data_IF_679192478439
#
_entry.id   IF_679192478439
#
_cell.length_a   1.000
_cell.length_b   1.000
_cell.length_c   1.000
_cell.angle_alpha   90.00
_cell.angle_beta   90.00
_cell.angle_gamma   90.00
#
_symmetry.space_group_name_H-M   'P 1'
#
loop_
_entity.id
_entity.type
_entity.pdbx_description
1 polymer ?
#
# COMPACT_ATOMS: atom_id res chain seq x y z
N UNK A 1 -19.86 -18.17 21.43
CA UNK A 1 -19.82 -17.90 20.16
C UNK A 1 -18.35 -17.14 19.89
N UNK A 2 -17.61 -17.53 20.08
CA UNK A 2 -16.03 -16.63 19.50
C UNK A 2 -16.53 -16.40 18.16
N UNK A 3 -15.97 -15.03 17.98
CA UNK A 3 -16.78 -13.93 17.08
C UNK A 3 -15.63 -14.56 15.99
N UNK A 4 -15.78 -15.38 14.63
CA UNK A 4 -14.61 -15.35 13.79
C UNK A 4 -14.14 -13.94 12.87
N UNK A 5 -13.21 -13.56 13.19
CA UNK A 5 -12.94 -12.71 12.67
C UNK A 5 -11.72 -13.04 11.61
N UNK A 6 -12.02 -12.14 10.65
CA UNK A 6 -11.28 -12.43 9.19
C UNK A 6 -10.36 -11.35 8.79
N UNK A 7 -9.14 -11.85 8.63
CA UNK A 7 -8.04 -11.09 8.01
C UNK A 7 -8.41 -10.57 6.59
N UNK A 8 -8.13 -9.45 6.06
CA UNK A 8 -8.25 -9.43 4.58
C UNK A 8 -6.62 -9.09 4.33
N UNK A 9 -6.35 -9.25 2.82
CA UNK A 9 -5.56 -9.60 2.08
C UNK A 9 -5.33 -8.49 0.80
N UNK A 10 -5.22 -7.09 1.21
CA UNK A 10 -5.11 -6.22 -0.43
C UNK A 10 -4.32 -6.73 -1.49
N UNK A 11 -2.84 -7.41 -1.14
CA UNK A 11 -1.80 -7.53 -1.98
C UNK A 11 -2.07 -9.20 -1.81
N UNK A 12 -0.87 -9.73 -2.35
CA UNK A 12 -0.63 -11.11 -2.61
C UNK A 12 0.81 -11.62 -1.84
N UNK A 13 0.65 -12.64 -0.89
CA UNK A 13 1.74 -13.24 0.09
C UNK A 13 2.88 -13.48 -1.23
N UNK A 14 2.69 -14.01 -2.50
CA UNK A 14 3.92 -14.40 -3.72
C UNK A 14 4.01 -13.05 -4.57
N UNK A 15 3.77 -11.94 -4.07
CA UNK A 15 4.27 -10.34 -4.67
C UNK A 15 4.12 -9.64 -3.59
N UNK A 16 4.89 -9.66 -3.17
CA UNK A 16 4.78 -8.59 -1.73
C UNK A 16 5.34 -7.26 -1.88
N UNK A 17 5.86 -6.97 -3.04
CA UNK A 17 6.24 -5.95 -3.56
C UNK A 17 5.15 -5.25 -4.83
N UNK A 18 4.28 -4.20 -4.21
CA UNK A 18 3.71 -3.65 -5.39
C UNK A 18 4.23 -3.37 -6.46
N UNK A 19 5.29 -2.53 -5.65
CA UNK A 19 6.07 -1.93 -6.95
C UNK A 19 6.79 -2.61 -8.47
N UNK A 20 6.58 -3.66 -8.19
CA UNK A 20 6.74 -5.06 -9.33
C UNK A 20 5.52 -5.49 -10.06
N UNK A 21 4.81 -4.74 -9.63
CA UNK A 21 3.43 -5.23 -10.41
C UNK A 21 3.46 -4.01 -11.76
N UNK A 22 4.06 -3.41 -11.85
CA UNK A 22 3.92 -2.69 -13.01
C UNK A 22 4.93 -3.03 -13.81
N UNK A 23 6.44 -3.33 -13.59
CA UNK A 23 7.09 -4.22 -14.44
C UNK A 23 6.60 -5.81 -15.13
N UNK A 24 5.76 -6.17 -13.85
CA UNK A 24 5.39 -7.59 -14.72
C UNK A 24 4.41 -7.48 -15.44
N UNK A 25 3.73 -6.49 -15.35
CA UNK A 25 2.26 -5.89 -16.32
C UNK A 25 2.69 -5.33 -17.33
N UNK A 26 4.16 -4.46 -17.63
CA UNK A 26 4.75 -4.47 -18.99
C UNK A 26 4.83 -5.57 -20.16
N UNK A 27 6.13 -6.49 -19.28
CA UNK A 27 5.81 -7.49 -19.67
C UNK A 27 4.67 -8.45 -20.21
N UNK A 28 3.54 -8.39 -19.40
CA UNK A 28 2.26 -9.28 -20.06
C UNK A 28 1.91 -8.82 -21.00
N UNK A 29 1.64 -7.48 -21.35
CA UNK A 29 1.10 -6.53 -22.38
C UNK A 29 1.95 -6.83 -23.54
N UNK A 30 3.20 -7.36 -23.67
CA UNK A 30 4.29 -7.17 -24.73
C UNK A 30 4.35 -9.37 -25.03
N UNK A 31 3.67 -9.85 -23.80
CA UNK A 31 3.53 -11.24 -24.36
C UNK A 31 2.27 -11.45 -25.15
N UNK A 32 2.36 -12.92 -25.52
CA UNK A 32 1.80 -14.01 -26.01
C UNK A 32 0.38 -14.14 -25.71
N UNK A 33 0.41 -14.09 -24.40
CA UNK A 33 -0.22 -14.65 -23.08
C UNK A 33 -1.58 -13.87 -22.93
N UNK A 34 -1.77 -12.45 -23.26
CA UNK A 34 -2.76 -11.33 -23.51
C UNK A 34 -4.25 -12.14 -23.72
N UNK A 35 -4.79 -11.85 -22.86
CA UNK A 35 -6.08 -12.38 -22.56
C UNK A 35 -5.97 -14.42 -23.09
N UNK A 36 -5.24 -14.52 -22.47
CA UNK A 36 -4.43 -16.17 -22.71
C UNK A 36 -4.05 -16.89 -21.08
N UNK A 37 -4.55 -16.18 -19.77
CA UNK A 37 -3.76 -16.19 -19.48
C UNK A 37 -4.26 -17.33 -18.28
N UNK A 38 -4.83 -18.22 -19.00
CA UNK A 38 -5.25 -19.24 -17.94
C UNK A 38 -4.69 -20.95 -18.75
N UNK A 39 -4.97 -22.10 -17.81
CA UNK A 39 -4.49 -22.84 -18.11
C UNK A 39 -3.27 -23.03 -17.71
N UNK A 40 -2.99 -24.34 -17.57
CA UNK A 40 -1.67 -24.94 -16.90
C UNK A 40 -0.03 -24.71 -18.03
N UNK A 41 -0.72 -25.09 -19.65
CA UNK A 41 0.51 -24.82 -20.14
C UNK A 41 0.96 -23.10 -20.29
N UNK A 42 -0.39 -22.09 -20.43
CA UNK A 42 -0.13 -20.57 -20.68
C UNK A 42 0.25 -20.04 -19.14
N UNK A 43 -0.08 -20.67 -18.10
CA UNK A 43 0.63 -20.69 -16.81
C UNK A 43 1.88 -20.53 -16.93
N UNK A 44 2.31 -21.50 -17.24
CA UNK A 44 3.63 -22.18 -17.41
C UNK A 44 4.55 -21.41 -18.22
N UNK A 45 3.97 -21.40 -19.90
CA UNK A 45 4.37 -20.61 -20.34
C UNK A 45 5.23 -18.77 -20.36
N UNK A 46 3.91 -17.97 -19.57
CA UNK A 46 3.82 -16.95 -19.01
C UNK A 46 4.90 -16.99 -18.00
N UNK A 47 5.08 -17.80 -17.25
CA UNK A 47 6.04 -17.61 -16.17
C UNK A 47 7.55 -18.09 -16.67
N UNK A 48 8.05 -18.45 -18.06
CA UNK A 48 9.47 -18.69 -18.44
C UNK A 48 9.23 -17.35 -19.17
N UNK A 49 8.53 -16.77 -19.78
CA UNK A 49 8.60 -15.39 -20.43
C UNK A 49 8.88 -14.39 -19.11
N UNK A 50 8.27 -14.61 -18.07
CA UNK A 50 8.78 -13.06 -16.97
C UNK A 50 10.06 -13.61 -16.64
N UNK A 51 10.59 -14.79 -16.69
CA UNK A 51 12.41 -15.29 -15.96
C UNK A 51 13.21 -14.69 -17.25
N UNK A 52 12.81 -14.90 -19.00
CA UNK A 52 13.42 -14.38 -19.72
C UNK A 52 13.59 -12.90 -20.29
N UNK A 53 13.09 -12.56 -19.53
CA UNK A 53 12.91 -10.90 -19.39
C UNK A 53 13.31 -10.17 -17.60
N UNK A 54 13.73 -11.06 -17.31
CA UNK A 54 14.74 -11.16 -15.84
C UNK A 54 13.74 -10.18 -14.60
N UNK A 55 12.31 -10.89 -15.12
CA UNK A 55 11.51 -10.25 -13.74
C UNK A 55 11.32 -11.11 -12.71
N UNK A 56 11.87 -12.31 -12.99
CA UNK A 56 11.72 -12.94 -11.92
C UNK A 56 13.18 -14.09 -12.24
N UNK A 57 13.40 -14.44 -10.90
CA UNK A 57 14.79 -15.14 -10.73
C UNK A 57 14.42 -16.56 -10.44
N UNK A 58 14.95 -17.17 -11.43
CA UNK A 58 15.01 -19.29 -11.02
C UNK A 58 13.91 -19.52 -10.69
N UNK A 59 12.53 -19.08 -10.97
CA UNK A 59 11.39 -19.72 -10.14
C UNK A 59 10.61 -20.76 -11.54
N UNK A 60 10.85 -20.35 -12.66
CA UNK A 60 10.38 -21.24 -13.56
C UNK A 60 10.32 -22.37 -13.60
N UNK A 61 11.62 -23.16 -13.34
CA UNK A 61 12.12 -24.50 -13.51
C UNK A 61 11.17 -25.00 -11.80
N UNK A 62 10.77 -24.53 -11.03
CA UNK A 62 10.50 -25.28 -9.68
C UNK A 62 9.32 -25.09 -9.65
N UNK A 63 8.31 -24.23 -10.52
CA UNK A 63 6.94 -23.88 -10.50
C UNK A 63 6.69 -25.12 -11.52
N UNK A 64 6.15 -25.89 -11.10
CA UNK A 64 5.52 -27.10 -12.08
C UNK A 64 4.00 -27.28 -12.50
N UNK A 65 3.02 -26.56 -11.22
CA UNK A 65 2.03 -25.95 -11.57
C UNK A 65 1.30 -24.92 -11.61
N UNK A 66 1.96 -23.87 -12.06
CA UNK A 66 1.67 -22.33 -12.63
C UNK A 66 1.23 -21.12 -11.51
N UNK A 67 1.58 -22.02 -10.58
CA UNK A 67 1.13 -21.01 -9.04
C UNK A 67 1.60 -19.71 -9.02
N UNK A 68 2.58 -19.29 -10.05
CA UNK A 68 2.94 -18.10 -9.87
C UNK A 68 2.05 -17.19 -10.62
N UNK A 69 2.42 -17.55 -11.95
CA UNK A 69 1.70 -16.95 -13.02
C UNK A 69 -0.12 -17.05 -12.85
N UNK A 70 -0.62 -17.24 -11.46
CA UNK A 70 -1.83 -16.84 -11.20
C UNK A 70 -1.73 -16.26 -10.38
N UNK A 71 -0.73 -15.76 -8.83
CA UNK A 71 -0.85 -14.78 -8.37
C UNK A 71 -0.46 -13.12 -9.13
N UNK A 72 0.20 -13.28 -10.65
CA UNK A 72 0.46 -12.37 -11.54
C UNK A 72 -1.38 -11.91 -11.78
N UNK A 73 -1.85 -12.92 -12.49
CA UNK A 73 -3.17 -12.31 -12.71
C UNK A 73 -4.17 -11.87 -11.97
N UNK A 74 -4.14 -12.83 -10.42
CA UNK A 74 -4.63 -12.29 -9.74
C UNK A 74 -4.98 -10.37 -9.30
N UNK A 75 -3.57 -10.46 -9.04
CA UNK A 75 -3.19 -8.85 -8.73
C UNK A 75 -3.37 -8.10 -10.02
N UNK A 76 -3.41 -8.31 -11.58
CA UNK A 76 -3.37 -7.80 -12.42
C UNK A 76 -4.99 -7.51 -12.26
N UNK A 77 -5.75 -8.37 -12.37
CA UNK A 77 -7.63 -8.11 -12.13
C UNK A 77 -8.20 -7.54 -10.80
N UNK A 78 -7.25 -7.79 -9.68
CA UNK A 78 -7.38 -7.35 -8.92
C UNK A 78 -7.62 -5.67 -8.80
N UNK A 79 -6.66 -5.10 -9.68
CA UNK A 79 -6.00 -4.13 -9.90
C UNK A 79 -7.25 -3.29 -10.94
N UNK A 80 -7.82 -4.20 -11.92
CA UNK A 80 -8.46 -3.80 -13.07
C UNK A 80 -7.39 -3.39 -14.25
N UNK A 81 -6.57 -4.03 -14.00
CA UNK A 81 -5.71 -4.33 -15.41
C UNK A 81 -6.01 -5.10 -16.22
N UNK A 82 -6.33 -5.66 -15.95
CA UNK A 82 -7.15 -6.95 -17.10
C UNK A 82 -8.64 -7.23 -16.27
N UNK A 83 -9.24 -7.93 -17.11
CA UNK A 83 -10.85 -7.65 -17.08
C UNK A 83 -10.47 -9.01 -16.07
N UNK A 84 -11.37 -8.81 -15.07
CA UNK A 84 -11.78 -10.39 -14.32
C UNK A 84 -12.71 -10.74 -14.37
N UNK A 85 -12.93 -12.26 -13.98
CA UNK A 85 -13.58 -13.27 -14.41
C UNK A 85 -14.99 -13.17 -13.42
N UNK A 86 -16.23 -12.50 -14.07
CA UNK A 86 -17.04 -12.51 -13.31
C UNK A 86 -17.54 -14.16 -13.36
N UNK A 87 -18.26 -13.78 -11.78
CA UNK A 87 -19.12 -15.58 -11.58
C UNK A 87 -20.74 -15.41 -11.87
N UNK A 88 -20.89 -16.44 -12.64
CA UNK A 88 -22.93 -16.52 -13.49
C UNK A 88 -23.55 -15.78 -12.52
N UNK A 89 -23.53 -15.72 -11.35
CA UNK A 89 -24.56 -15.19 -10.27
C UNK A 89 -23.88 -13.12 -10.10
N UNK A 90 -23.23 -13.28 -10.61
CA UNK A 90 -22.87 -11.85 -10.06
C UNK A 90 -23.05 -10.64 -11.79
N UNK A 91 -23.52 -11.59 -13.15
CA UNK A 91 -23.47 -10.88 -14.32
C UNK A 91 -22.86 -11.74 -15.42
N UNK A 92 -22.58 -11.79 -16.39
CA UNK A 92 -22.59 -12.26 -17.60
C UNK A 92 -20.66 -11.50 -18.36
N UNK A 93 -20.18 -12.20 -18.47
CA UNK A 93 -18.55 -11.91 -18.84
C UNK A 93 -18.76 -11.31 -19.94
N UNK A 94 -19.40 -11.25 -20.99
CA UNK A 94 -19.72 -10.07 -22.21
C UNK A 94 -19.80 -8.91 -22.08
N UNK A 95 -20.46 -8.52 -21.02
CA UNK A 95 -20.99 -7.33 -20.42
C UNK A 95 -19.70 -6.67 -19.78
N UNK A 96 -18.89 -6.97 -19.46
CA UNK A 96 -17.70 -6.54 -19.01
C UNK A 96 -16.37 -6.77 -19.95
N UNK A 97 -16.03 -7.59 -20.66
CA UNK A 97 -15.25 -7.88 -21.45
C UNK A 97 -14.31 -9.04 -21.13
N UNK A 98 -13.41 -9.22 -22.62
CA UNK A 98 -12.82 -10.60 -22.74
C UNK A 98 -12.25 -10.82 -21.99
N UNK A 99 -12.07 -11.64 -21.09
CA UNK A 99 -11.47 -12.39 -20.01
C UNK A 99 -10.16 -12.34 -19.88
N UNK A 100 -8.82 -11.58 -18.69
CA UNK A 100 -7.47 -11.51 -19.01
C UNK A 100 -7.18 -10.52 -19.93
N UNK A 101 -7.89 -9.97 -21.42
CA UNK A 101 -7.58 -8.96 -21.75
C UNK A 101 -7.22 -7.86 -20.80
N UNK A 102 -6.46 -6.86 -21.59
CA UNK A 102 -6.04 -5.40 -20.88
C UNK A 102 -6.98 -4.29 -21.04
N UNK A 103 -7.62 -3.82 -19.83
CA UNK A 103 -8.10 -2.98 -19.47
C UNK A 103 -8.06 -1.61 -20.36
N UNK A 104 -9.20 -0.52 -20.28
CA UNK A 104 -8.59 0.54 -20.41
C UNK A 104 -8.05 1.08 -19.69
N UNK A 105 -8.72 0.96 -17.97
CA UNK A 105 -7.35 1.04 -16.65
C UNK A 105 -6.03 0.47 -16.90
N UNK A 106 -6.02 -0.19 -17.48
CA UNK A 106 -4.88 -1.24 -17.61
C UNK A 106 -4.19 -0.53 -18.85
N UNK A 107 -4.11 -0.31 -19.55
CA UNK A 107 -3.37 0.57 -20.68
C UNK A 107 -2.89 2.07 -20.37
N UNK A 108 -4.18 2.53 -19.15
CA UNK A 108 -3.64 4.14 -18.35
C UNK A 108 -2.46 3.59 -17.38
N UNK A 109 -2.22 2.35 -17.11
CA UNK A 109 -1.51 2.49 -16.12
C UNK A 109 0.36 1.91 -16.75
N UNK A 110 0.13 1.15 -17.92
CA UNK A 110 0.78 0.90 -18.81
C UNK A 110 1.88 2.67 -19.44
N UNK A 111 0.69 3.47 -19.49
CA UNK A 111 1.52 4.76 -19.74
C UNK A 111 1.69 5.85 -18.96
N UNK A 112 1.71 5.04 -17.30
CA UNK A 112 2.03 6.03 -15.89
C UNK A 112 3.73 5.57 -16.01
N UNK A 113 4.00 7.10 -16.15
CA UNK A 113 5.54 7.08 -16.28
C UNK A 113 6.34 7.72 -15.47
N UNK A 114 5.83 8.25 -13.99
CA UNK A 114 5.97 9.09 -12.88
C UNK A 114 5.15 8.25 -11.59
N UNK A 115 6.08 8.41 -10.50
CA UNK A 115 5.48 6.86 -9.11
C UNK A 115 4.65 8.20 -8.86
N UNK A 116 3.96 9.29 -8.83
CA UNK A 116 3.03 9.64 -8.37
C UNK A 116 1.76 9.75 -9.62
N UNK A 117 1.71 9.04 -11.02
CA UNK A 117 1.06 8.48 -11.86
C UNK A 117 0.91 7.26 -11.79
N UNK A 118 2.15 6.67 -11.04
CA UNK A 118 1.85 5.28 -11.16
C UNK A 118 1.02 4.63 -9.23
N UNK A 119 1.45 6.01 -8.25
CA UNK A 119 0.19 5.83 -7.26
C UNK A 119 -0.77 6.05 -7.35
N UNK A 120 -1.35 6.84 -7.89
CA UNK A 120 -2.82 7.38 -8.56
C UNK A 120 -3.55 6.10 -9.21
N UNK A 121 -2.84 5.37 -10.31
CA UNK A 121 -3.38 4.31 -10.75
C UNK A 121 -4.14 3.11 -9.59
N UNK A 122 -3.02 2.73 -8.68
CA UNK A 122 -3.40 2.54 -7.44
C UNK A 122 -4.13 2.87 -6.51
N UNK A 123 -4.33 4.17 -6.44
CA UNK A 123 -5.75 4.87 -5.03
C UNK A 123 -6.79 4.38 -5.88
N UNK A 124 -6.67 4.78 -7.29
CA UNK A 124 -8.22 4.20 -8.21
C UNK A 124 -8.89 2.74 -7.98
N UNK A 125 -7.56 1.88 -8.11
CA UNK A 125 -8.04 0.60 -7.31
C UNK A 125 -8.28 0.39 -6.30
N UNK A 126 -7.58 0.87 -5.34
CA UNK A 126 -7.96 0.68 -4.20
C UNK A 126 -9.16 1.26 -3.72
N UNK A 127 -9.86 2.30 -4.39
CA UNK A 127 -11.12 3.35 -3.73
C UNK A 127 -12.27 2.38 -4.30
N UNK A 128 -11.93 1.27 -4.79
CA UNK A 128 -13.36 0.68 -5.38
C UNK A 128 -13.35 -0.53 -4.89
N UNK A 129 -11.89 -0.87 -4.29
CA UNK A 129 -11.69 -2.35 -3.82
C UNK A 129 -12.77 -2.75 -2.96
N UNK A 130 -13.31 -3.98 -2.58
CA UNK A 130 -14.12 -4.09 -1.44
C UNK A 130 -14.20 -5.81 -1.50
N UNK A 131 -14.12 -6.17 -0.02
CA UNK A 131 -14.28 -7.46 1.03
C UNK A 131 -15.66 -7.86 1.07
N UNK A 132 -15.88 -8.67 1.11
CA UNK A 132 -17.64 -9.23 1.77
C UNK A 132 -16.84 -9.62 3.40
N UNK A 133 -17.71 -9.07 3.55
CA UNK A 133 -17.97 -8.86 5.28
C UNK A 133 -18.44 -10.66 5.76
N UNK A 134 -18.24 -11.39 7.17
CA UNK A 134 -18.58 -12.68 7.47
C UNK A 134 -19.87 -12.31 7.39
N UNK A 135 -21.00 -11.69 7.58
CA UNK A 135 -22.14 -11.69 7.60
C UNK A 135 -22.72 -12.24 5.60
N UNK A 136 -21.59 -12.32 5.14
CA UNK A 136 -22.07 -12.69 3.40
C UNK A 136 -22.84 -11.64 2.26
N UNK A 137 -23.35 -10.48 3.21
CA UNK A 137 -24.30 -9.38 2.30
C UNK A 137 -23.55 -8.20 2.22
N UNK A 138 -22.92 -7.79 3.57
CA UNK A 138 -22.33 -6.39 3.27
C UNK A 138 -20.75 -6.61 2.77
N UNK A 139 -20.48 -5.33 2.39
CA UNK A 139 -19.09 -4.84 1.76
C UNK A 139 -18.23 -3.93 2.44
N UNK A 140 -16.77 -3.74 2.36
CA UNK A 140 -16.32 -2.68 3.25
C UNK A 140 -14.82 -2.64 2.01
N UNK A 141 -14.66 -1.43 2.29
CA UNK A 141 -13.17 -1.19 1.07
C UNK A 141 -11.73 -0.71 2.28
N UNK A 142 -11.22 -1.47 2.11
CA UNK A 142 -9.78 -1.83 3.09
C UNK A 142 -9.08 -0.61 3.27
N UNK A 143 -8.97 0.49 2.09
CA UNK A 143 -8.18 1.47 2.13
C UNK A 143 -9.06 2.81 2.43
N UNK A 144 -10.47 2.76 2.37
CA UNK A 144 -11.02 3.37 2.94
C UNK A 144 -11.68 3.21 4.58
N UNK A 145 -11.71 2.15 5.28
CA UNK A 145 -11.58 1.73 6.30
C UNK A 145 -10.37 2.22 7.69
N UNK A 146 -9.29 1.80 6.83
CA UNK A 146 -7.66 2.05 7.41
C UNK A 146 -7.31 3.81 7.44
N UNK A 147 -7.99 4.71 6.08
CA UNK A 147 -8.10 5.90 6.12
C UNK A 147 -8.70 6.84 7.59
N UNK A 148 -10.12 5.73 7.58
CA UNK A 148 -11.49 6.32 9.03
C UNK A 148 -10.62 6.19 10.36
N UNK A 149 -9.92 4.79 10.35
CA UNK A 149 -9.47 4.64 11.33
C UNK A 149 -8.04 5.64 11.70
N UNK A 150 -7.02 5.95 10.89
CA UNK A 150 -6.19 6.80 11.14
C UNK A 150 -6.55 8.34 11.32
N UNK A 151 -7.71 8.39 10.65
CA UNK A 151 -7.96 9.89 10.89
C UNK A 151 -9.02 10.45 12.64
N UNK A 152 -9.50 9.24 13.14
CA UNK A 152 -9.91 9.31 14.22
C UNK A 152 -8.92 9.07 15.16
N UNK A 153 -7.81 8.33 14.82
CA UNK A 153 -6.62 8.29 15.94
C UNK A 153 -6.31 9.47 15.75
N UNK A 154 -6.02 10.87 14.94
CA UNK A 154 -5.46 12.18 14.63
C UNK A 154 -6.25 12.89 15.13
N UNK A 155 -8.24 12.70 15.03
CA UNK A 155 -8.42 13.07 16.36
C UNK A 155 -8.33 13.58 17.31
N UNK A 156 -8.08 11.99 18.06
CA UNK A 156 -7.96 11.86 19.43
C UNK A 156 -6.38 12.24 20.07
N UNK A 157 -5.41 12.10 19.27
CA UNK A 157 -3.87 12.43 19.86
C UNK A 157 -3.25 13.10 18.88
N UNK A 158 -3.65 14.04 18.01
CA UNK A 158 -2.84 14.80 16.99
C UNK A 158 -1.91 13.86 15.97
N UNK A 159 -2.37 13.03 15.81
CA UNK A 159 -1.38 12.30 14.98
C UNK A 159 -2.19 11.10 14.09
N UNK A 160 -2.09 10.75 13.16
CA UNK A 160 -2.68 9.74 12.05
C UNK A 160 -2.31 8.80 12.15
N UNK A 161 -0.80 8.68 13.04
CA UNK A 161 -0.12 7.53 12.84
C UNK A 161 -0.56 6.15 13.42
N UNK A 162 -0.42 4.69 12.83
CA UNK A 162 -0.87 3.77 13.19
C UNK A 162 0.46 2.37 12.96
N UNK A 163 0.85 1.81 13.77
CA UNK A 163 2.00 0.84 14.02
C UNK A 163 2.09 -0.28 13.04
N UNK A 164 2.96 -0.62 12.59
CA UNK A 164 3.06 -2.24 12.72
C UNK A 164 1.99 -3.15 13.46
N UNK A 165 2.18 -3.15 14.71
CA UNK A 165 1.61 -4.10 15.67
C UNK A 165 0.22 -3.64 15.91
N UNK A 166 0.18 -1.92 15.78
CA UNK A 166 -1.36 -1.94 15.87
C UNK A 166 -2.43 -1.97 14.52
N UNK A 167 -1.94 -2.03 13.50
CA UNK A 167 -2.51 -2.69 11.45
C UNK A 167 -2.32 -3.94 11.78
N UNK A 168 -1.24 -5.08 12.31
CA UNK A 168 -1.49 -6.17 12.29
C UNK A 168 -2.99 -6.36 13.74
N UNK A 169 -2.78 -6.07 14.65
CA UNK A 169 -4.33 -6.33 15.72
C UNK A 169 -5.52 -5.97 15.10
N UNK A 170 -5.50 -4.55 14.91
CA UNK A 170 -6.73 -4.23 14.49
C UNK A 170 -7.17 -3.27 13.21
N UNK A 171 -5.84 -3.28 12.67
CA UNK A 171 -6.64 -2.52 11.35
C UNK A 171 -6.95 -3.42 9.67
N UNK A 172 -6.30 -4.76 9.96
CA UNK A 172 -6.27 -5.41 8.95
C UNK A 172 -7.31 -6.48 9.07
N UNK A 173 -7.46 -6.66 10.40
CA UNK A 173 -8.71 -7.88 10.74
C UNK A 173 -9.80 -6.81 10.60
N UNK A 174 -10.87 -7.41 9.87
CA UNK A 174 -12.56 -6.89 9.82
C UNK A 174 -13.45 -7.61 10.84
N UNK A 175 -13.94 -6.80 11.57
CA UNK A 175 -15.17 -7.40 12.62
C UNK A 175 -16.45 -6.81 12.03
N UNK A 176 -17.72 -6.75 11.65
CA UNK A 176 -18.70 -6.04 11.05
C UNK A 176 -19.11 -5.42 12.59
N UNK A 177 -19.18 -5.83 13.63
CA UNK A 177 -19.80 -5.39 15.30
C UNK A 177 -18.71 -4.24 15.60
N UNK A 178 -17.37 -4.00 14.79
CA UNK A 178 -16.67 -3.19 15.52
C UNK A 178 -17.11 -2.05 14.72
N UNK A 179 -17.06 -0.84 14.95
CA UNK A 179 -17.22 0.34 14.67
C UNK A 179 -16.19 1.06 14.68
N UNK A 180 -15.54 2.30 13.86
CA UNK A 180 -14.05 2.83 13.81
C UNK A 180 -13.82 3.09 15.11
N UNK A 181 -14.53 4.05 15.97
CA UNK A 181 -14.24 4.25 17.30
C UNK A 181 -13.92 3.24 18.77
N UNK A 182 -14.52 1.92 18.44
CA UNK A 182 -14.05 0.46 18.89
C UNK A 182 -13.01 0.39 18.67
N UNK A 183 -12.54 0.68 17.26
CA UNK A 183 -10.92 0.10 16.98
C UNK A 183 -9.73 0.60 17.45
N UNK A 184 -10.36 2.24 17.56
CA UNK A 184 -9.59 3.34 17.94
C UNK A 184 -9.58 3.04 19.09
N UNK A 185 -10.18 3.11 19.94
CA UNK A 185 -10.43 2.56 21.43
C UNK A 185 -9.19 1.30 21.83
N UNK A 186 -9.56 0.24 21.24
CA UNK A 186 -8.84 -1.18 21.29
C UNK A 186 -7.52 -0.36 20.86
N UNK A 187 -6.95 0.11 20.22
CA UNK A 187 -5.16 0.75 19.74
C UNK A 187 -5.25 1.93 20.90
N UNK A 188 -5.97 2.30 21.00
CA UNK A 188 -4.92 3.47 22.87
C UNK A 188 -5.30 2.63 24.01
N UNK A 189 -6.33 1.69 24.06
CA UNK A 189 -5.56 0.77 25.12
C UNK A 189 -4.53 -0.23 25.19
N UNK A 190 -4.36 -0.59 23.97
CA UNK A 190 -3.27 -1.69 23.66
C UNK A 190 -1.73 -0.18 23.75
N UNK A 191 -1.59 0.84 23.21
CA UNK A 191 -1.02 1.60 23.34
C UNK A 191 -0.72 1.92 25.19
N UNK A 192 -1.24 2.43 25.57
CA UNK A 192 -1.43 2.39 27.08
C UNK A 192 -0.81 0.63 27.93
N UNK A 193 -1.09 -0.08 27.80
CA UNK A 193 -0.46 -1.59 28.19
C UNK A 193 0.87 -1.46 27.89
N UNK A 194 1.03 -1.32 27.12
CA UNK A 194 2.70 -1.10 26.09
C UNK A 194 3.29 -0.43 26.79
N UNK A 195 2.73 1.33 27.29
CA UNK A 195 4.08 1.49 27.77
C UNK A 195 4.03 1.59 29.08
N UNK A 196 2.88 0.82 29.92
CA UNK A 196 3.31 0.00 30.90
C UNK A 196 4.15 -1.07 31.39
N UNK A 197 4.15 -1.71 30.00
CA UNK A 197 4.93 -3.61 30.41
C UNK A 197 6.54 -3.11 29.85
N UNK A 198 6.78 -3.93 30.96
CA UNK A 198 8.12 -3.94 31.24
C UNK A 198 9.44 -4.05 30.17
N UNK A 199 8.96 -5.07 28.90
CA UNK A 199 9.22 -5.35 27.59
C UNK A 199 8.71 -5.09 26.78
N UNK A 200 8.45 -4.08 26.06
CA UNK A 200 7.80 -3.56 24.90
C UNK A 200 7.81 -5.28 23.71
N UNK A 201 9.10 -5.59 23.57
CA UNK A 201 8.78 -6.57 22.35
C UNK A 201 8.23 -7.93 22.89
N UNK A 202 8.57 -8.16 24.57
CA UNK A 202 7.78 -9.26 24.83
C UNK A 202 6.31 -9.17 24.57
N UNK A 203 5.51 -7.82 25.23
CA UNK A 203 4.48 -7.20 25.08
C UNK A 203 3.70 -7.58 23.43
N UNK A 204 4.61 -7.07 22.73
CA UNK A 204 3.89 -7.18 21.37
C UNK A 204 4.19 -8.61 21.08
N UNK A 205 4.96 -9.45 20.92
CA UNK A 205 5.00 -10.75 20.99
C UNK A 205 3.84 -11.54 21.34
N UNK A 206 3.38 -11.22 22.68
CA UNK A 206 2.66 -12.21 23.13
C UNK A 206 1.19 -11.20 22.53
N UNK A 207 0.98 -10.43 22.20
CA UNK A 207 -0.43 -9.55 21.87
C UNK A 207 -0.71 -9.81 20.40
N UNK A 208 0.12 -10.38 19.01
CA UNK A 208 0.01 -10.72 18.49
C UNK A 208 0.14 -12.46 18.42
N UNK A 209 0.82 -13.03 19.23
CA UNK A 209 0.79 -14.46 19.10
C UNK A 209 -0.95 -15.22 19.58
N UNK A 210 -1.67 -14.45 20.93
CA UNK A 210 -3.38 -14.35 21.27
C UNK A 210 -3.83 -14.15 20.46
N UNK A 211 -3.84 -12.85 19.31
CA UNK A 211 -4.56 -12.04 18.51
C UNK A 211 -4.62 -13.31 17.20
N UNK A 212 -3.33 -13.78 17.06
CA UNK A 212 -3.35 -14.54 15.74
C UNK A 212 -4.09 -15.90 16.04
N UNK A 213 -4.09 -16.18 17.21
CA UNK A 213 -4.51 -18.27 17.93
C UNK A 213 -6.11 -17.69 16.52
N UNK A 214 -6.79 -16.67 17.14
CA UNK A 214 -8.52 -16.29 16.42
C UNK A 214 -8.32 -16.39 15.33
N UNK A 215 -7.49 -16.28 14.49
CA UNK A 215 -7.23 -16.38 13.17
C UNK A 215 -6.98 -17.54 12.47
N UNK A 216 -6.75 -18.42 13.52
CA UNK A 216 -5.79 -19.95 13.01
C UNK A 216 -4.62 -19.38 12.28
N UNK A 217 -3.60 -18.69 12.29
CA UNK A 217 -2.42 -17.91 11.82
C UNK A 217 -1.81 -17.94 13.04
N UNK A 218 -0.22 -18.69 12.35
CA UNK A 218 1.05 -18.36 13.03
C UNK A 218 1.44 -17.22 13.27
N UNK A 219 2.06 -16.45 14.47
CA UNK A 219 2.21 -15.29 14.29
C UNK A 219 2.98 -14.58 13.44
N UNK A 220 3.81 -15.31 12.73
CA UNK A 220 4.97 -14.79 11.92
C UNK A 220 4.09 -14.66 10.64
N UNK A 221 3.48 -15.63 9.96
CA UNK A 221 1.94 -15.18 9.61
C UNK A 221 1.17 -14.05 9.81
N UNK A 222 0.76 -13.76 10.25
CA UNK A 222 0.12 -12.84 10.74
C UNK A 222 0.44 -11.56 10.92
N UNK A 223 1.75 -11.25 11.14
CA UNK A 223 2.58 -9.81 10.84
C UNK A 223 3.33 -9.71 9.46
N UNK A 224 3.63 -10.77 8.92
CA UNK A 224 4.02 -10.96 7.42
C UNK A 224 2.57 -9.99 6.24
N UNK A 225 1.71 -10.93 6.55
CA UNK A 225 0.24 -10.51 6.14
C UNK A 225 -0.28 -8.78 6.13
N UNK A 226 0.27 -8.55 7.32
CA UNK A 226 -0.20 -7.11 7.61
C UNK A 226 1.29 -6.29 7.32
N UNK A 227 2.45 -6.90 6.86
CA UNK A 227 3.27 -5.96 6.47
C UNK A 227 3.31 -5.28 4.91
N UNK A 228 2.46 -6.87 4.44
CA UNK A 228 2.22 -6.88 3.09
C UNK A 228 0.85 -5.78 2.60
N UNK A 229 0.06 -5.88 3.23
CA UNK A 229 -1.08 -5.05 3.37
C UNK A 229 -0.48 -3.69 3.77
N UNK A 230 -0.23 -3.43 4.57
CA UNK A 230 0.53 -1.76 4.81
C UNK A 230 1.68 -1.13 3.53
N UNK A 231 2.33 -2.10 2.67
CA UNK A 231 3.22 -1.97 1.48
C UNK A 231 1.95 -1.68 0.15
N UNK A 232 1.22 -2.60 0.12
CA UNK A 232 -0.11 -2.59 -0.67
C UNK A 232 -0.77 -1.15 -0.76
N UNK A 233 -1.38 -0.63 0.69
CA UNK A 233 -2.20 0.45 0.92
C UNK A 233 -1.08 1.82 1.07
N UNK A 234 0.05 1.56 0.89
CA UNK A 234 0.71 3.03 0.78
C UNK A 234 1.45 3.42 -0.27
N UNK A 235 1.58 2.01 -1.76
CA UNK A 235 1.64 2.43 -2.94
C UNK A 235 0.29 3.52 -3.61
N UNK A 236 -0.65 3.51 -2.97
CA UNK A 236 -1.72 4.54 -3.30
C UNK A 236 -0.95 6.12 -2.76
N UNK A 237 0.20 6.19 -2.35
CA UNK A 237 0.52 7.47 -1.93
C UNK A 237 -0.55 8.35 -1.54
N UNK A 238 -1.27 7.95 -1.08
CA UNK A 238 -2.40 8.64 0.35
C UNK A 238 -1.67 8.63 1.79
N UNK A 239 -0.82 7.13 1.78
CA UNK A 239 -0.28 6.60 3.09
C UNK A 239 1.51 6.95 2.42
N UNK A 240 2.20 7.54 3.71
CA UNK A 240 3.17 7.07 3.68
C UNK A 240 4.03 6.15 4.97
N UNK A 241 5.59 5.88 4.57
CA UNK A 241 5.88 5.00 6.15
C UNK A 241 6.01 5.96 7.04
N UNK A 242 6.01 5.49 7.99
CA UNK A 242 6.34 6.40 9.21
C UNK A 242 7.42 5.18 10.23
N UNK A 243 8.77 5.41 10.11
CA UNK A 243 9.04 4.45 11.26
C UNK A 243 8.77 3.32 10.73
N UNK A 244 8.03 1.98 11.56
CA UNK A 244 7.39 0.38 11.47
C UNK A 244 6.06 1.02 11.09
N UNK A 245 5.49 1.67 11.13
CA UNK A 245 3.92 2.31 10.62
C UNK A 245 3.56 3.02 9.64
N UNK A 246 2.40 3.82 9.18
CA UNK A 246 2.08 4.50 8.56
C UNK A 246 1.79 5.37 8.72
N UNK A 247 1.60 7.12 8.13
CA UNK A 247 0.79 7.80 8.41
C UNK A 247 0.21 8.93 7.20
N UNK A 248 -1.27 9.32 7.59
CA UNK A 248 -1.59 9.70 6.37
C UNK A 248 -0.54 10.96 5.38
N UNK A 249 -0.28 11.06 4.18
CA UNK A 249 0.70 12.30 3.76
C UNK A 249 -0.21 13.46 4.25
N UNK A 250 0.82 14.18 4.49
CA UNK A 250 0.43 15.46 4.89
C UNK A 250 -0.48 16.50 3.93
N UNK A 251 -0.29 16.27 2.54
CA UNK A 251 -0.21 17.09 1.49
C UNK A 251 -1.78 16.20 0.83
N UNK A 252 -1.90 15.18 1.05
CA UNK A 252 -3.17 14.57 0.43
C UNK A 252 -4.42 14.03 1.69
N UNK A 253 -4.24 15.12 3.33
CA UNK A 253 -5.20 15.16 4.32
C UNK A 253 -6.70 14.86 4.08
N UNK A 254 -6.59 16.30 2.62
CA UNK A 254 -8.16 16.70 2.82
C UNK A 254 -8.33 15.37 1.86
N UNK A 255 -7.73 14.50 0.59
CA UNK A 255 -8.08 13.36 -0.06
C UNK A 255 -8.47 12.43 0.68
N UNK A 256 -7.94 12.01 1.99
CA UNK A 256 -8.51 10.99 2.98
C UNK A 256 -9.58 11.34 3.43
N UNK A 257 -9.33 12.33 3.97
CA UNK A 257 -11.36 12.77 4.69
C UNK A 257 -12.22 12.45 3.65
N UNK A 258 -12.37 12.64 2.29
CA UNK A 258 -12.94 13.05 1.59
C UNK A 258 -13.49 11.24 1.20
N UNK A 259 -12.07 10.47 1.23
CA UNK A 259 -12.14 9.11 0.92
C UNK A 259 -12.92 8.10 1.80
N UNK A 260 -12.50 8.60 3.29
CA UNK A 260 -13.35 7.87 4.53
C UNK A 260 -14.43 8.42 4.69
N UNK A 261 -15.04 9.22 3.77
CA UNK A 261 -17.09 9.41 4.42
C UNK A 261 -17.73 7.99 3.93
N UNK A 262 -17.17 6.87 3.44
CA UNK A 262 -18.08 5.87 3.73
C UNK A 262 -16.86 4.47 3.38
N UNK A 263 -17.44 3.76 4.30
CA UNK A 263 -16.38 2.64 4.75
C UNK A 263 -16.76 1.32 3.76
N UNK A 264 -18.41 1.40 3.85
CA UNK A 264 -18.73 0.09 3.40
C UNK A 264 -19.04 0.46 1.42
N UNK A 265 -19.60 -0.58 1.34
CA UNK A 265 -19.45 0.15 -0.61
C UNK A 265 -20.85 -0.91 -1.06
N UNK A 266 -22.02 -0.55 -1.39
CA UNK A 266 -23.19 -1.06 -1.49
C UNK A 266 -23.80 -1.65 -3.22
N UNK A 267 -22.65 -1.15 -3.83
CA UNK A 267 -22.37 -1.57 -5.40
C UNK A 267 -22.73 -3.18 -5.63
N UNK A 268 -23.58 -3.48 -6.76
CA UNK A 268 -23.19 -4.98 -7.08
C UNK A 268 -21.73 -4.76 -7.36
N UNK A 269 -21.15 -6.37 -7.97
CA UNK A 269 -19.92 -6.37 -8.08
C UNK A 269 -19.49 -6.13 -9.18
N UNK A 270 -20.27 -6.54 -10.75
CA UNK A 270 -20.38 -6.28 -11.93
C UNK A 270 -20.43 -4.15 -12.05
N UNK A 271 -20.66 -3.23 -11.23
CA UNK A 271 -20.48 -2.05 -11.33
C UNK A 271 -19.42 -1.81 -10.25
N UNK A 272 -18.86 -2.74 -9.68
CA UNK A 272 -17.49 -2.18 -9.10
C UNK A 272 -16.42 -2.95 -10.38
N UNK A 273 -17.11 -4.11 -10.80
CA UNK A 273 -15.68 -4.33 -12.02
C UNK A 273 -15.72 -3.73 -13.22
N UNK A 274 -17.04 -2.83 -14.01
CA UNK A 274 -16.77 -1.52 -14.50
C UNK A 274 -16.19 -0.51 -14.15
N UNK A 275 -16.52 0.37 -13.29
CA UNK A 275 -15.26 0.87 -12.80
C UNK A 275 -13.97 0.90 -12.64
N UNK A 276 -13.87 0.01 -11.96
CA UNK A 276 -12.48 -0.90 -11.96
C UNK A 276 -11.52 -0.92 -13.23
N UNK A 277 -12.47 -1.27 -14.14
CA UNK A 277 -11.63 -1.91 -15.81
C UNK A 277 -11.75 -0.29 -16.30
N UNK A 278 -12.55 0.76 -16.28
CA UNK A 278 -12.50 2.28 -16.22
C UNK A 278 -11.49 3.04 -15.86
N UNK A 279 -11.12 2.73 -14.72
CA UNK A 279 -10.18 3.82 -13.64
C UNK A 279 -11.40 4.49 -13.00
N UNK A 280 -11.64 4.31 -11.82
CA UNK A 280 -12.52 4.48 -10.60
C UNK A 280 -12.17 5.93 -10.73
N UNK A 281 -13.30 6.72 -10.87
CA UNK A 281 -13.61 7.97 -10.42
C UNK A 281 -12.82 8.40 -8.73
N UNK A 282 -11.74 9.56 -9.06
CA UNK A 282 -11.01 9.87 -7.06
C UNK A 282 -12.24 11.52 -7.08
N UNK A 283 -12.33 11.67 -5.64
CA UNK A 283 -12.89 12.66 -4.96
C UNK A 283 -12.18 14.03 -5.78
N UNK A 284 -10.60 13.81 -6.38
CA UNK A 284 -9.67 14.93 -7.19
C UNK A 284 -9.85 14.85 -8.66
N UNK A 285 -11.07 13.93 -9.09
CA UNK A 285 -11.44 14.22 -10.52
C UNK A 285 -12.86 15.70 -10.48
N UNK A 286 -12.96 16.11 -9.33
CA UNK A 286 -13.72 17.30 -8.87
C UNK A 286 -13.00 18.51 -8.80
N UNK A 287 -13.23 19.28 -9.68
CA UNK A 287 -12.43 20.64 -9.91
C UNK A 287 -12.38 21.46 -8.55
N UNK A 288 -12.98 21.75 -7.60
CA UNK A 288 -12.59 22.20 -6.48
C UNK A 288 -12.17 21.49 -5.41
N UNK A 289 -12.22 20.42 -5.37
CA UNK A 289 -11.28 18.88 -4.59
C UNK A 289 -9.78 19.24 -5.25
N UNK A 290 -9.38 18.81 -6.47
CA UNK A 290 -8.55 18.97 -7.17
C UNK A 290 -7.61 20.49 -6.82
N UNK A 291 -8.16 21.62 -6.77
CA UNK A 291 -7.72 23.12 -6.47
C UNK A 291 -7.41 23.22 -4.81
N UNK A 292 -8.56 22.57 -3.97
CA UNK A 292 -8.41 22.91 -2.77
C UNK A 292 -6.72 21.54 -2.33
N UNK A 293 -6.22 20.64 -3.42
CA UNK A 293 -5.33 20.07 -3.07
C UNK A 293 -3.83 20.49 -3.57
N UNK A 294 -4.21 21.34 -4.85
CA UNK A 294 -3.02 21.70 -5.26
C UNK A 294 -2.53 23.13 -4.31
N UNK A 295 -3.21 23.91 -3.86
CA UNK A 295 -3.26 25.15 -2.95
C UNK A 295 -2.51 24.60 -1.80
N UNK A 296 -3.11 23.56 -0.85
CA UNK A 296 -2.59 22.74 0.34
C UNK A 296 -0.56 22.20 0.01
N UNK A 297 -0.91 21.66 -1.08
CA UNK A 297 0.58 21.25 -1.54
C UNK A 297 1.58 22.55 -1.86
N UNK A 298 1.18 23.27 -2.33
CA UNK A 298 1.63 24.59 -2.80
C UNK A 298 2.35 25.43 -1.64
N UNK A 299 1.10 25.49 -0.03
CA UNK A 299 1.45 25.83 0.95
C UNK A 299 2.58 25.06 1.56
N UNK A 300 2.55 23.54 1.61
CA UNK A 300 3.23 22.77 2.43
C UNK A 300 4.66 23.10 1.87
N UNK A 301 5.12 22.52 0.38
CA UNK A 301 6.13 23.62 -0.56
C UNK A 301 6.66 24.59 0.32
N UNK A 302 5.94 25.84 -0.05
CA UNK A 302 6.57 27.03 0.39
C UNK A 302 6.93 27.23 1.88
N UNK A 303 6.47 26.48 3.18
CA UNK A 303 7.02 26.27 4.16
C UNK A 303 8.02 25.48 4.37
N UNK A 304 8.35 24.19 3.83
CA UNK A 304 9.63 24.04 3.28
C UNK A 304 10.93 24.57 2.46
N UNK A 305 10.16 25.34 1.86
CA UNK A 305 11.18 26.49 1.13
C UNK A 305 11.78 25.77 -0.37
N UNK A 306 10.36 24.95 -0.84
CA UNK A 306 10.86 24.05 -2.13
C UNK A 306 10.59 24.81 -3.56
N UNK A 307 11.17 25.39 -4.07
CA UNK A 307 11.20 26.39 -4.80
C UNK A 307 10.12 25.56 -6.63
N UNK A 308 9.22 26.18 -6.87
CA UNK A 308 8.64 25.61 -7.92
C UNK A 308 7.69 26.52 -8.81
N UNK A 309 7.56 26.87 -9.84
CA UNK A 309 6.73 27.73 -10.80
C UNK A 309 5.85 26.75 -11.61
N UNK A 310 4.37 27.33 -11.50
CA UNK A 310 3.57 26.73 -12.65
C UNK A 310 2.03 28.01 -13.06
N UNK A 311 3.35 29.11 -13.00
CA UNK A 311 2.45 30.23 -13.82
C UNK A 311 2.05 29.87 -15.08
N UNK A 312 2.86 29.43 -15.49
CA UNK A 312 2.68 28.68 -17.57
C UNK A 312 1.60 27.63 -17.41
N UNK A 313 1.40 26.98 -16.52
CA UNK A 313 0.67 25.86 -16.58
C UNK A 313 -1.12 26.15 -16.80
N UNK A 314 -1.68 25.79 -17.31
CA UNK A 314 -3.24 25.71 -17.68
C UNK A 314 -4.09 24.71 -16.41
N UNK A 315 -4.81 25.73 -15.36
CA UNK A 315 -5.28 25.05 -14.47
C UNK A 315 -6.94 25.55 -14.29
N UNK A 316 -7.54 25.15 -15.61
CA UNK A 316 -9.02 25.55 -15.81
C UNK A 316 -10.14 23.97 -15.63
N UNK A 317 -9.37 23.10 -15.79
CA UNK A 317 -9.68 21.96 -15.60
C UNK A 317 -9.33 21.13 -14.32
N UNK A 318 -10.41 19.55 -13.36
CA UNK A 318 -9.31 18.84 -13.02
C UNK A 318 -8.52 18.29 -13.33
N UNK A 319 -8.30 17.97 -14.89
CA UNK A 319 -6.75 17.03 -15.20
C UNK A 319 -5.57 17.79 -15.20
N UNK A 320 -6.29 18.78 -15.55
CA UNK A 320 -5.00 19.75 -15.75
C UNK A 320 -4.33 20.27 -14.55
N UNK A 321 -5.08 20.16 -13.47
CA UNK A 321 -4.69 20.44 -12.00
C UNK A 321 -4.15 19.14 -11.61
N UNK A 322 -4.74 18.18 -11.77
CA UNK A 322 -4.08 16.86 -11.48
C UNK A 322 -2.64 16.61 -12.13
N UNK A 323 -2.15 17.43 -13.52
CA UNK A 323 -1.45 16.64 -13.98
C UNK A 323 -0.23 17.94 -12.87
N UNK A 324 -0.44 19.34 -13.38
CA UNK A 324 0.15 20.04 -11.82
C UNK A 324 0.28 19.52 -10.80
N UNK A 325 -0.32 19.29 -10.03
CA UNK A 325 -0.03 18.44 -9.01
C UNK A 325 0.77 17.69 -8.71
N UNK A 326 0.86 16.78 -9.25
CA UNK A 326 1.35 15.30 -9.64
C UNK A 326 3.04 15.50 -10.15
N UNK A 327 2.76 16.78 -10.89
CA UNK A 327 4.75 16.98 -11.38
C UNK A 327 5.14 17.67 -9.91
N UNK A 328 4.12 18.49 -9.43
CA UNK A 328 4.50 19.02 -8.02
C UNK A 328 4.76 17.97 -6.67
N UNK A 329 4.00 16.96 -6.59
CA UNK A 329 4.51 15.85 -5.73
C UNK A 329 5.60 14.79 -6.43
N UNK A 330 5.73 15.07 -7.55
CA UNK A 330 7.44 14.36 -7.82
C UNK A 330 8.41 14.75 -7.49
N UNK A 331 8.40 16.06 -7.47
CA UNK A 331 9.47 17.30 -7.04
C UNK A 331 9.46 16.84 -5.77
N UNK A 332 8.48 17.42 -4.79
CA UNK A 332 8.54 17.01 -3.37
C UNK A 332 8.84 15.67 -2.87
N UNK A 333 9.10 14.25 -3.70
CA UNK A 333 9.72 13.14 -3.34
C UNK A 333 10.59 12.76 -3.97
N UNK A 334 11.14 13.75 -4.89
CA UNK A 334 12.92 13.10 -4.90
C UNK A 334 13.49 14.68 -3.78
N UNK A 335 13.12 15.33 -3.46
CA UNK A 335 14.07 16.59 -2.48
C UNK A 335 13.42 15.47 -1.16
N UNK A 336 12.64 14.96 -0.70
CA UNK A 336 12.45 13.91 0.32
C UNK A 336 13.42 12.59 0.04
N UNK A 337 13.63 12.27 -0.96
CA UNK A 337 14.55 11.31 -0.84
C UNK A 337 15.81 11.87 -1.06
N UNK A 338 16.13 12.86 -1.66
CA UNK A 338 17.72 13.43 -1.42
C UNK A 338 18.15 14.25 0.22
N UNK A 339 16.98 14.60 0.59
CA UNK A 339 16.81 14.86 2.30
C UNK A 339 17.23 13.57 3.16
N UNK A 340 16.62 12.51 3.08
CA UNK A 340 16.93 11.27 3.41
C UNK A 340 18.08 10.61 3.28
N UNK A 341 18.99 11.05 1.80
CA UNK A 341 20.32 10.44 1.92
C UNK A 341 21.37 11.12 2.40
N UNK A 342 20.99 12.45 2.30
CA UNK A 342 21.85 13.33 3.49
C UNK A 342 21.79 12.96 4.75
N UNK A 343 20.78 12.66 5.64
CA UNK A 343 20.51 12.27 6.86
C UNK A 343 21.11 11.00 6.64
N UNK A 344 21.46 9.89 5.63
CA UNK A 344 21.65 8.68 5.91
C UNK A 344 22.85 8.64 6.02
N UNK A 345 23.74 9.61 5.11
CA UNK A 345 25.07 10.36 5.24
C UNK A 345 25.80 10.90 6.20
N UNK A 346 24.73 11.63 7.05
CA UNK A 346 25.42 12.31 8.14
C UNK A 346 25.43 11.33 9.53
N UNK A 347 24.40 10.77 9.59
CA UNK A 347 24.52 9.34 10.00
C UNK A 347 25.93 8.09 10.22
N UNK A 348 26.13 8.15 8.61
CA UNK A 348 27.32 7.00 8.32
C UNK A 348 28.69 7.87 8.90
N UNK A 349 28.34 9.27 8.72
CA UNK A 349 29.97 10.08 9.11
C UNK A 349 29.83 10.21 10.80
N UNK A 350 28.83 10.51 11.40
CA UNK A 350 28.65 10.34 12.78
C UNK A 350 28.99 8.91 13.85
N UNK A 351 28.94 7.94 13.06
CA UNK A 351 29.39 6.27 13.50
C UNK A 351 30.91 6.21 13.01
N UNK A 352 31.61 6.82 12.02
CA UNK A 352 32.52 6.33 11.35
C UNK A 352 33.71 7.50 12.35
N UNK A 353 33.20 8.68 12.58
CA UNK A 353 33.42 9.54 13.90
C UNK A 353 33.66 9.18 15.09
N UNK A 354 33.14 8.03 15.23
CA UNK A 354 32.98 7.78 16.49
C UNK A 354 33.87 6.82 16.37
N UNK A 355 33.80 6.00 16.01
CA UNK A 355 34.80 4.53 15.57
C UNK A 355 36.46 5.32 15.57
N UNK A 356 36.24 6.03 15.05
CA UNK A 356 37.47 6.96 15.14
C UNK A 356 38.37 7.44 16.21
N UNK A 357 37.34 7.48 16.92
CA UNK A 357 37.36 8.36 18.43
C UNK A 357 37.70 6.91 19.26
N UNK A 358 37.29 5.96 18.63
CA UNK A 358 37.12 4.33 20.26
C UNK A 358 38.71 4.22 19.81
N UNK A 359 39.36 4.32 18.13
CA UNK A 359 40.51 3.67 17.46
C UNK A 359 41.63 4.18 18.41
N UNK A 360 40.88 5.87 18.43
CA UNK A 360 42.47 6.74 18.87
C UNK A 360 42.82 6.86 20.49
N UNK A 361 41.52 6.34 20.92
CA UNK A 361 41.53 6.89 22.07
C UNK A 361 41.78 5.32 22.99
N UNK A 362 41.90 4.42 22.24
CA UNK A 362 42.27 2.99 23.19
C UNK A 362 41.42 2.91 24.38
N UNK A 363 40.01 2.92 24.30
CA UNK A 363 39.75 2.43 25.28
C UNK A 363 39.06 1.66 25.27
N UNK A 364 38.34 0.93 26.16
CA UNK A 364 37.89 -0.42 26.74
C UNK A 364 36.21 0.02 26.09
N UNK A 365 35.57 -1.19 25.25
CA UNK A 365 34.20 -1.22 24.60
C UNK A 365 33.58 -0.90 26.02
N UNK A 366 32.53 0.17 26.41
CA UNK A 366 31.10 -0.17 26.56
C UNK A 366 29.89 -0.26 25.67
N UNK A 367 29.43 -1.15 25.07
CA UNK A 367 28.32 -1.56 24.16
C UNK A 367 27.41 -0.54 24.94
N UNK A 368 27.17 0.28 24.22
CA UNK A 368 25.26 0.68 25.05
C UNK A 368 24.81 -0.14 23.56
N UNK A 369 23.65 -1.39 24.27
CA UNK A 369 23.12 -1.98 23.43
C UNK A 369 21.52 -1.46 22.08
N UNK A 370 21.56 -0.29 22.62
CA UNK A 370 20.96 0.42 22.07
C UNK A 370 21.31 0.94 20.67
N UNK A 371 22.70 1.15 20.40
CA UNK A 371 23.38 1.60 19.10
C UNK A 371 23.90 0.56 18.18
N UNK A 372 24.14 -0.67 18.54
CA UNK A 372 24.77 -1.77 18.12
C UNK A 372 23.19 -2.31 17.05
N UNK A 373 21.90 -1.82 17.51
CA UNK A 373 20.52 -2.14 16.22
C UNK A 373 20.46 -1.31 15.20
N UNK A 374 21.22 -0.45 15.47
CA UNK A 374 21.46 0.57 14.14
C UNK A 374 22.35 0.02 12.97
N UNK A 375 23.06 -0.95 13.41
CA UNK A 375 23.93 -1.27 12.32
C UNK A 375 23.50 -2.42 11.38
N UNK A 376 22.71 -2.61 12.33
CA UNK A 376 22.03 -4.47 11.74
C UNK A 376 20.85 -3.82 11.32
N UNK A 377 19.95 -3.04 11.37
CA UNK A 377 18.94 -2.75 10.92
C UNK A 377 18.46 -1.94 9.53
N UNK A 378 19.99 -1.24 9.04
CA UNK A 378 20.16 -0.57 7.81
C UNK A 378 19.42 -2.19 6.78
N UNK A 379 18.35 -1.39 6.02
CA UNK A 379 17.84 -2.49 5.07
C UNK A 379 19.20 -3.05 4.29
N UNK A 380 19.25 -3.95 3.81
CA UNK A 380 20.30 -4.90 2.38
C UNK A 380 19.69 -4.15 1.61
N UNK A 381 20.90 -3.95 1.07
CA UNK A 381 20.59 -3.42 -0.88
C UNK A 381 19.71 -4.84 -1.13
N UNK A 382 19.74 -5.62 -1.03
CA UNK A 382 18.44 -6.64 -1.61
C UNK A 382 17.24 -6.34 -1.29
N UNK A 383 16.87 -5.21 -0.32
CA UNK A 383 15.53 -4.65 -0.32
C UNK A 383 15.35 -3.71 -0.81
N UNK A 384 15.85 -3.08 -1.45
CA UNK A 384 15.85 -1.91 -1.84
C UNK A 384 15.39 -2.53 -3.46
#
# INVERSE_FOLDING_TARGET
MEEKIDIWLVGNTGLRNPNRIQEGFKAFANSPYVGKLRGKENEIGFMNFLNDQGIIQNEAGKDTSGSHARKWRLMFSKNGFIYPQVKKKDGDQDELGQLDDITPFGRAFLKADTYPAVQECYLRALSVEQFAMPDGNSYFSPLRWILAIMLELERRTGSSEITRIEFALWGHTTNPSYSIEKVVDNILDLRIRRKQAPSKRNFDKKEVAERGKHYDKKSDNFLDYSDMNMRYLRISGVLQRKGRGMIIVPAKHILAEKMAKSTSNEESIMIQYKRLCEGAELPTDNLDTAKALLNDLMKQMKERHILFDISDLPLNTATEINIARKSLENLLSQTDEIQYAKEQCNQWQEIADYMELLIKGGGKRTYDDDNVCLLYTSPSPRDA
#
